data_IF_945704701105
#
_entry.id   IF_945704701105
#
_cell.length_a   1.000
_cell.length_b   1.000
_cell.length_c   1.000
_cell.angle_alpha   90.00
_cell.angle_beta   90.00
_cell.angle_gamma   90.00
#
_symmetry.space_group_name_H-M   'P 1'
#
loop_
_entity.id
_entity.type
_entity.pdbx_description
1 polymer ?
#
# COMPACT_ATOMS: atom_id res chain seq x y z
N UNK A 1 -11.15 2.04 -10.76
CA UNK A 1 -9.51 2.60 -10.05
C UNK A 1 -8.64 2.03 -9.01
N UNK A 2 -9.14 2.26 -8.10
CA UNK A 2 -8.69 2.79 -6.75
C UNK A 2 -8.65 0.80 -5.94
N UNK A 3 -9.90 0.14 -6.39
CA UNK A 3 -9.60 -0.98 -5.93
C UNK A 3 -8.42 -1.97 -6.17
N UNK A 4 -7.81 -1.77 -7.89
CA UNK A 4 -6.58 -2.47 -8.17
C UNK A 4 -5.38 -2.21 -7.40
N UNK A 5 -5.40 -0.80 -6.71
CA UNK A 5 -4.04 -0.30 -6.33
C UNK A 5 -4.41 -0.70 -4.65
N UNK A 6 -5.62 -0.88 -3.92
CA UNK A 6 -5.84 -1.85 -2.70
C UNK A 6 -5.47 -3.25 -2.73
N UNK A 7 -6.22 -4.12 -3.61
CA UNK A 7 -5.69 -5.41 -3.74
C UNK A 7 -4.02 -5.24 -4.27
N UNK A 8 -3.13 -4.21 -5.37
CA UNK A 8 -2.02 -4.91 -5.22
C UNK A 8 -1.19 -4.64 -4.02
N UNK A 9 -1.30 -3.56 -3.17
CA UNK A 9 -0.83 -3.07 -1.94
C UNK A 9 -1.02 -4.37 -1.02
N UNK A 10 -2.36 -4.66 -1.07
CA UNK A 10 -2.52 -6.55 -0.13
C UNK A 10 -1.30 -7.59 -0.59
N UNK A 11 -1.45 -7.55 -2.21
CA UNK A 11 -0.40 -8.91 -2.41
C UNK A 11 0.67 -8.29 -2.28
N UNK A 12 1.30 -7.25 -2.22
CA UNK A 12 2.84 -7.17 -2.21
C UNK A 12 2.76 -7.02 -0.38
N UNK A 13 1.79 -7.24 0.63
CA UNK A 13 2.26 -7.39 2.16
C UNK A 13 2.22 -8.71 1.78
N UNK A 14 1.02 -9.17 1.66
CA UNK A 14 1.35 -10.82 2.06
C UNK A 14 2.70 -11.73 1.60
N UNK A 15 3.41 -10.98 -0.02
CA UNK A 15 4.73 -11.07 -0.20
C UNK A 15 5.87 -10.54 0.36
N UNK A 16 5.46 -10.27 1.84
CA UNK A 16 7.00 -9.99 2.20
C UNK A 16 7.76 -10.80 2.84
N UNK A 17 7.01 -12.45 2.77
CA UNK A 17 7.85 -13.09 3.25
C UNK A 17 6.79 -14.48 2.96
N UNK A 18 8.07 -15.49 1.84
CA UNK A 18 7.54 -16.42 0.95
C UNK A 18 6.86 -17.65 1.86
N UNK A 19 7.76 -17.82 2.98
CA UNK A 19 7.36 -18.86 3.70
C UNK A 19 6.70 -19.09 4.62
N UNK A 20 6.38 -17.77 5.30
CA UNK A 20 5.42 -17.45 6.33
C UNK A 20 4.74 -16.42 6.31
N UNK A 21 3.76 -15.77 4.96
CA UNK A 21 3.12 -14.52 4.92
C UNK A 21 2.52 -14.27 6.18
N UNK A 22 1.97 -13.02 6.80
CA UNK A 22 1.72 -12.40 7.08
C UNK A 22 -0.03 -12.57 7.16
N UNK A 23 -0.52 -12.77 8.50
CA UNK A 23 -1.83 -13.33 8.58
C UNK A 23 -2.08 -12.22 7.97
N UNK A 24 -3.54 -12.00 6.84
CA UNK A 24 -4.55 -11.17 6.66
C UNK A 24 -5.49 -10.14 7.37
N UNK A 25 -5.42 -10.51 8.79
CA UNK A 25 -6.10 -9.75 9.92
C UNK A 25 -4.84 -8.63 10.26
N UNK A 26 -3.45 -8.90 10.23
CA UNK A 26 -2.21 -8.52 10.44
C UNK A 26 -2.52 -7.01 9.44
N UNK A 27 -2.08 -7.78 8.27
CA UNK A 27 -2.27 -6.54 7.28
C UNK A 27 -3.18 -5.19 7.65
N UNK A 28 -4.82 -5.78 7.38
CA UNK A 28 -5.93 -5.38 7.85
C UNK A 28 -5.53 -4.50 8.36
N UNK A 29 -5.55 -4.91 9.68
CA UNK A 29 -5.43 -4.00 11.04
C UNK A 29 -3.75 -2.96 10.95
N UNK A 30 -2.87 -3.21 10.08
CA UNK A 30 -1.69 -2.62 10.24
C UNK A 30 -1.97 -1.72 8.82
N UNK A 31 -2.58 -1.89 7.75
CA UNK A 31 -3.02 -1.28 7.08
C UNK A 31 -4.03 0.12 7.24
N UNK A 32 -5.37 -0.31 8.43
CA UNK A 32 -5.75 0.77 8.84
C UNK A 32 -4.90 1.84 10.14
N UNK A 33 -4.36 1.72 10.47
CA UNK A 33 -3.55 2.18 11.29
C UNK A 33 -2.39 3.38 11.06
N UNK A 34 -1.92 2.77 9.73
CA UNK A 34 -0.84 2.92 8.59
C UNK A 34 -1.21 4.20 7.40
N UNK A 35 -2.18 4.27 7.09
CA UNK A 35 -3.06 4.72 6.07
C UNK A 35 -2.38 6.52 6.35
N UNK A 36 -2.17 6.88 5.18
CA UNK A 36 -1.90 8.75 5.09
C UNK A 36 -3.89 9.65 5.39
N UNK A 37 -3.63 10.40 6.11
CA UNK A 37 -4.82 11.09 6.78
C UNK A 37 -4.87 12.40 6.16
N UNK A 38 -3.89 13.09 5.92
CA UNK A 38 -3.90 14.25 5.48
C UNK A 38 -4.23 14.48 3.62
N UNK A 39 -4.96 14.40 3.27
CA UNK A 39 -5.79 14.44 2.12
C UNK A 39 -6.13 15.55 1.88
N UNK A 40 -6.20 15.82 0.92
CA UNK A 40 -6.75 17.51 0.17
C UNK A 40 -8.45 16.89 -0.22
N UNK A 41 -8.68 18.03 -0.33
CA UNK A 41 -10.88 17.70 -0.68
C UNK A 41 -10.67 17.48 -2.07
N UNK A 42 -11.52 16.65 -2.41
CA UNK A 42 -11.62 16.68 -4.08
C UNK A 42 -12.58 17.59 -4.27
N UNK A 43 -12.19 18.35 -5.38
CA UNK A 43 -13.12 19.39 -5.91
C UNK A 43 -14.51 18.96 -6.04
N UNK A 44 -14.83 17.82 -6.85
CA UNK A 44 -16.19 17.52 -6.92
C UNK A 44 -17.01 17.29 -5.74
N UNK A 45 -16.71 16.38 -4.49
CA UNK A 45 -17.22 15.93 -3.51
C UNK A 45 -17.51 16.63 -2.22
N UNK A 46 -18.83 16.85 -2.06
CA UNK A 46 -19.05 17.75 -0.49
C UNK A 46 -17.53 17.80 0.30
N UNK A 47 -17.90 18.76 1.40
CA UNK A 47 -16.87 18.88 2.49
C UNK A 47 -17.50 17.59 3.42
N UNK A 48 -18.35 16.95 3.51
CA UNK A 48 -18.79 16.41 4.50
C UNK A 48 -20.00 15.66 4.07
N UNK A 49 -19.76 13.96 4.09
CA UNK A 49 -20.88 13.08 4.03
C UNK A 49 -21.44 12.25 4.79
N UNK A 50 -22.87 12.41 5.41
CA UNK A 50 -23.77 12.04 5.89
C UNK A 50 -22.74 12.99 7.44
N UNK A 51 -22.56 12.38 8.83
CA UNK A 51 -21.83 12.71 9.43
C UNK A 51 -20.39 12.94 9.67
N UNK A 52 -19.75 12.90 8.84
CA UNK A 52 -18.31 12.63 9.40
C UNK A 52 -17.83 14.30 8.02
N UNK A 53 -16.80 14.69 8.54
CA UNK A 53 -16.38 15.44 7.34
C UNK A 53 -14.85 15.27 6.90
N UNK A 54 -14.59 15.75 5.45
CA UNK A 54 -13.32 14.92 4.80
C UNK A 54 -12.25 14.76 5.39
N UNK A 55 -11.67 16.08 6.49
CA UNK A 55 -10.89 15.57 7.18
C UNK A 55 -10.87 14.98 8.52
N UNK A 56 -11.81 14.36 9.43
CA UNK A 56 -12.22 13.80 9.91
C UNK A 56 -11.59 11.93 9.60
N UNK A 57 -10.95 11.24 10.43
CA UNK A 57 -10.97 9.95 9.98
C UNK A 57 -11.06 8.90 11.21
N UNK A 58 -11.83 7.79 10.50
CA UNK A 58 -12.36 7.47 9.48
C UNK A 58 -13.56 8.32 9.17
N UNK A 59 -13.39 8.50 8.01
CA UNK A 59 -14.94 9.05 7.18
C UNK A 59 -15.37 8.76 5.87
N UNK A 60 -16.72 8.53 5.67
CA UNK A 60 -17.30 8.66 4.38
C UNK A 60 -16.36 8.28 3.01
N UNK A 61 -15.69 9.67 2.94
CA UNK A 61 -15.23 10.18 1.80
C UNK A 61 -13.81 9.07 1.59
N UNK A 62 -13.06 8.97 2.53
CA UNK A 62 -11.83 8.27 2.49
C UNK A 62 -11.80 6.72 3.13
N UNK A 63 -12.82 6.67 3.80
CA UNK A 63 -12.57 5.11 4.93
C UNK A 63 -11.49 5.68 5.93
N UNK A 64 -10.72 4.69 5.92
CA UNK A 64 -9.59 4.79 6.79
C UNK A 64 -8.34 6.10 6.30
N UNK A 65 -8.43 6.74 5.14
CA UNK A 65 -7.57 7.25 4.54
C UNK A 65 -6.86 6.11 3.05
N UNK A 66 -5.11 6.60 2.57
CA UNK A 66 -4.61 6.53 1.50
C UNK A 66 -4.03 5.43 2.06
N UNK A 67 -3.63 3.97 1.49
CA UNK A 67 -2.67 2.88 1.94
C UNK A 67 -1.72 3.51 2.20
N UNK A 68 -1.06 2.72 2.87
CA UNK A 68 0.58 3.33 3.22
C UNK A 68 1.30 2.00 3.27
N UNK A 69 1.43 0.98 2.00
CA UNK A 69 2.33 -0.33 1.91
C UNK A 69 3.31 0.05 3.04
N UNK A 70 4.28 0.85 2.62
CA UNK A 70 6.29 1.21 3.28
C UNK A 70 5.76 1.13 4.80
N UNK A 71 4.94 2.33 5.35
CA UNK A 71 4.37 2.14 6.42
C UNK A 71 3.86 0.86 7.60
N UNK A 72 3.15 0.50 6.98
CA UNK A 72 2.17 -0.70 6.97
C UNK A 72 3.19 -2.36 7.00
N UNK A 73 4.32 -2.43 6.10
CA UNK A 73 5.48 -3.26 6.17
C UNK A 73 6.11 -2.96 7.77
N UNK A 74 6.69 -1.59 7.64
CA UNK A 74 7.22 -1.46 8.94
C UNK A 74 6.38 -1.72 10.54
N UNK A 75 5.09 -1.67 9.93
CA UNK A 75 4.52 -2.12 11.40
C UNK A 75 4.16 -3.39 11.49
N UNK A 76 4.42 -4.40 10.59
CA UNK A 76 4.56 -5.55 10.44
C UNK A 76 5.62 -6.02 10.89
N UNK A 77 7.06 -5.37 11.56
CA UNK A 77 8.18 -5.78 11.68
C UNK A 77 9.30 -5.58 10.52
N UNK A 78 8.79 -5.13 8.89
CA UNK A 78 9.90 -5.53 7.99
C UNK A 78 9.91 -3.88 7.58
N UNK A 79 11.27 -3.93 7.13
CA UNK A 79 12.15 -3.24 6.89
C UNK A 79 11.52 -2.59 5.12
N UNK A 80 10.87 -1.53 5.18
CA UNK A 80 10.46 -0.78 3.60
C UNK A 80 11.95 0.57 3.66
N UNK A 81 12.74 0.19 2.94
CA UNK A 81 13.95 1.33 2.89
C UNK A 81 13.61 2.32 1.69
N UNK A 82 14.27 3.69 1.78
CA UNK A 82 14.18 4.40 0.53
C UNK A 82 15.57 3.42 -0.21
N UNK A 83 14.34 2.77 -1.45
CA UNK A 83 15.43 2.45 -2.57
C UNK A 83 15.95 3.97 -3.25
N UNK A 84 17.06 4.23 -2.74
CA UNK A 84 17.65 5.17 -3.29
C UNK A 84 17.80 4.65 -5.03
N UNK A 85 17.12 5.04 -5.62
CA UNK A 85 17.42 4.65 -7.34
C UNK A 85 18.83 5.81 -7.58
N UNK A 86 19.83 5.73 -7.08
CA UNK A 86 21.15 5.90 -7.29
C UNK A 86 21.64 5.25 -8.71
N UNK A 87 21.65 6.27 -9.73
CA UNK A 87 22.09 5.60 -10.67
C UNK A 87 23.82 5.24 -10.83
N UNK A 88 23.90 3.95 -11.31
CA UNK A 88 25.06 3.16 -11.48
C UNK A 88 25.57 2.55 -10.56
N UNK A 89 25.60 1.53 -10.73
CA UNK A 89 26.22 0.18 -11.25
C UNK A 89 26.07 -1.35 -11.11
N UNK A 90 25.77 -1.33 -12.20
CA UNK A 90 24.91 -2.83 -12.40
C UNK A 90 26.43 -3.82 -12.08
N UNK A 91 26.71 -4.67 -10.53
CA UNK A 91 27.58 -5.68 -10.46
C UNK A 91 26.72 -6.02 -9.02
N UNK A 92 26.28 -7.53 -9.60
CA UNK A 92 26.01 -8.31 -8.07
C UNK A 92 25.06 -8.17 -8.17
N UNK A 93 23.94 -9.47 -8.78
CA UNK A 93 22.82 -10.48 -8.31
C UNK A 93 21.58 -9.52 -7.83
N UNK A 94 21.20 -8.92 -8.23
CA UNK A 94 19.71 -8.75 -7.68
C UNK A 94 18.81 -9.87 -8.81
N UNK A 95 18.56 -11.06 -7.70
CA UNK A 95 17.99 -12.44 -8.02
C UNK A 95 16.31 -12.11 -7.61
N UNK A 96 15.55 -11.06 -7.95
CA UNK A 96 14.10 -10.51 -7.74
C UNK A 96 13.36 -10.06 -8.70
N UNK A 97 13.54 -9.63 -9.77
CA UNK A 97 13.08 -8.40 -10.79
C UNK A 97 13.05 -9.11 -12.14
N UNK A 98 12.46 -10.88 -12.25
CA UNK A 98 12.66 -11.34 -13.95
C UNK A 98 11.87 -12.26 -13.66
N UNK A 99 10.54 -12.28 -13.37
CA UNK A 99 9.62 -13.13 -13.39
C UNK A 99 8.11 -12.50 -13.54
N UNK A 100 7.95 -11.03 -13.88
CA UNK A 100 6.41 -10.89 -14.40
C UNK A 100 5.68 -10.89 -16.26
N UNK A 101 7.44 -11.01 -16.93
CA UNK A 101 7.00 -11.35 -17.93
C UNK A 101 7.27 -12.85 -18.66
N UNK A 102 6.35 -13.21 -17.78
CA UNK A 102 5.79 -14.48 -18.34
C UNK A 102 4.50 -15.08 -18.47
N UNK A 103 3.87 -15.01 -19.61
CA UNK A 103 2.35 -15.59 -20.34
C UNK A 103 1.38 -14.73 -20.07
N UNK A 104 1.20 -13.38 -20.59
CA UNK A 104 -0.10 -12.97 -21.94
C UNK A 104 0.16 -13.32 -23.12
N UNK A 105 -0.40 -15.09 -23.02
CA UNK A 105 -0.25 -15.40 -24.70
C UNK A 105 -1.89 -16.13 -24.63
N UNK A 106 -2.83 -15.08 -25.78
CA UNK A 106 -4.00 -15.83 -25.99
C UNK A 106 -5.42 -15.78 -24.73
#
# INVERSE_FOLDING_TARGET
MSTPHVAGAIALLLGLDHTKPPAYEKILHGLTQTTTRTLHKPFLVPSACGNTTYHEYPNNIYGWGLPNVCLTANYLGFSCGKSIVSGNNLTGEQQLVARADVVAIE
#
